data_IF_296117563526
#
_entry.id   IF_296117563526
#
_cell.length_a   1.000
_cell.length_b   1.000
_cell.length_c   1.000
_cell.angle_alpha   90.00
_cell.angle_beta   90.00
_cell.angle_gamma   90.00
#
_symmetry.space_group_name_H-M   'P 1'
#
loop_
_entity.id
_entity.type
_entity.pdbx_description
1 polymer ?
#
# COMPACT_ATOMS: atom_id res chain seq x y z
N UNK A 1 -15.36 -15.26 31.17
CA UNK A 1 -16.48 -13.88 30.30
C UNK A 1 -15.81 -13.32 29.03
N UNK A 2 -16.63 -13.35 27.98
CA UNK A 2 -15.75 -12.75 27.33
C UNK A 2 -16.04 -10.91 27.16
N UNK A 3 -14.86 -10.43 26.68
CA UNK A 3 -15.06 -8.84 26.75
C UNK A 3 -15.99 -8.61 25.78
N UNK A 4 -17.12 -7.72 25.96
CA UNK A 4 -17.50 -7.30 24.78
C UNK A 4 -16.91 -6.28 24.42
N UNK A 5 -16.51 -5.95 23.08
CA UNK A 5 -15.19 -5.09 22.66
C UNK A 5 -16.50 -4.10 21.97
N UNK A 6 -16.03 -2.79 22.45
CA UNK A 6 -16.68 -1.53 21.95
C UNK A 6 -16.93 -1.41 21.11
N UNK A 7 -18.13 -1.27 20.58
CA UNK A 7 -18.77 -0.55 19.52
C UNK A 7 -17.76 0.78 19.04
N UNK A 8 -18.38 0.64 17.23
CA UNK A 8 -17.73 1.47 16.49
C UNK A 8 -17.55 3.25 17.61
N UNK A 9 -18.45 3.56 18.25
CA UNK A 9 -18.48 4.67 19.05
C UNK A 9 -17.51 4.86 19.99
N UNK A 10 -17.04 4.07 20.47
CA UNK A 10 -16.45 3.84 21.69
C UNK A 10 -14.93 3.64 20.59
N UNK A 11 -14.54 3.28 19.68
CA UNK A 11 -13.51 2.93 18.82
C UNK A 11 -12.65 4.27 18.97
N UNK A 12 -13.38 5.38 18.68
CA UNK A 12 -13.23 6.83 18.35
C UNK A 12 -12.31 7.65 19.61
N UNK A 13 -12.71 6.58 20.85
CA UNK A 13 -12.16 7.32 22.30
C UNK A 13 -10.99 6.07 21.90
N UNK A 14 -10.10 5.21 21.20
CA UNK A 14 -8.90 5.05 21.45
C UNK A 14 -8.37 6.04 20.82
N UNK A 15 -7.16 6.21 21.50
CA UNK A 15 -6.40 7.37 21.39
C UNK A 15 -4.49 6.72 21.04
N UNK A 16 -4.72 6.13 19.29
CA UNK A 16 -3.23 5.49 18.96
C UNK A 16 -2.11 7.00 19.19
N UNK A 17 -0.88 6.86 19.33
CA UNK A 17 0.09 7.87 19.88
C UNK A 17 -0.17 8.57 18.31
N UNK A 18 0.13 10.25 18.57
CA UNK A 18 -0.11 10.79 17.19
C UNK A 18 0.88 10.85 16.43
N UNK A 19 0.59 10.68 15.37
CA UNK A 19 2.05 10.56 14.29
C UNK A 19 2.57 12.21 14.37
N UNK A 20 4.17 11.26 14.06
CA UNK A 20 5.04 13.32 13.61
C UNK A 20 3.79 14.12 12.86
N UNK A 21 3.83 15.29 12.98
CA UNK A 21 3.01 16.43 12.33
C UNK A 21 3.36 16.31 10.89
N UNK A 22 4.68 15.98 10.50
CA UNK A 22 5.26 15.49 9.31
C UNK A 22 4.89 14.37 8.23
N UNK A 23 4.18 13.79 8.78
CA UNK A 23 3.54 11.90 7.99
C UNK A 23 2.35 12.97 7.22
N UNK A 24 2.42 12.85 6.06
CA UNK A 24 1.62 13.32 4.96
C UNK A 24 0.96 11.39 4.75
N UNK A 25 -0.16 11.00 5.45
CA UNK A 25 -0.49 9.43 5.32
C UNK A 25 -1.96 9.48 4.35
N UNK A 26 -2.71 10.71 4.72
CA UNK A 26 -3.87 10.90 4.30
C UNK A 26 -3.76 11.12 2.76
N UNK A 27 -4.97 10.17 1.75
CA UNK A 27 -4.95 10.04 0.67
C UNK A 27 -4.91 11.35 -0.43
N UNK A 28 -5.32 12.81 0.24
CA UNK A 28 -4.82 13.70 -0.27
C UNK A 28 -4.08 14.37 0.04
N UNK A 29 -3.53 14.13 1.16
CA UNK A 29 -2.16 14.83 1.52
C UNK A 29 -1.24 13.70 0.55
N UNK A 30 -1.07 12.65 0.66
CA UNK A 30 -0.25 11.80 -0.31
C UNK A 30 -0.70 12.26 -1.59
N UNK A 31 -1.53 12.07 -2.13
CA UNK A 31 -1.70 12.65 -3.24
C UNK A 31 -0.90 14.23 -3.96
N UNK A 32 -1.40 14.64 -3.36
CA UNK A 32 -0.57 16.40 -3.63
C UNK A 32 0.68 16.32 -3.54
N UNK A 33 1.18 16.09 -2.28
CA UNK A 33 2.89 15.40 -2.03
C UNK A 33 3.20 15.07 -3.60
N UNK A 34 2.75 13.96 -4.15
CA UNK A 34 3.46 13.29 -5.09
C UNK A 34 3.46 13.98 -5.99
N UNK A 35 2.15 14.77 -6.57
CA UNK A 35 1.86 15.62 -7.54
C UNK A 35 3.16 17.20 -7.60
N UNK A 36 3.28 17.75 -6.31
CA UNK A 36 3.70 18.95 -6.02
C UNK A 36 5.32 18.77 -5.93
N UNK A 37 5.96 17.47 -5.78
CA UNK A 37 7.55 17.41 -5.57
C UNK A 37 7.77 16.59 -6.29
N UNK A 38 7.00 15.70 -8.04
CA UNK A 38 7.62 14.59 -8.89
C UNK A 38 8.04 16.10 -10.01
N UNK A 39 9.48 15.74 -10.14
CA UNK A 39 10.34 16.88 -11.33
C UNK A 39 11.25 15.87 -11.68
N UNK A 40 12.06 15.03 -11.52
CA UNK A 40 12.68 13.93 -11.98
C UNK A 40 12.02 12.69 -12.36
N UNK A 41 11.47 12.04 -11.83
CA UNK A 41 10.99 10.79 -12.14
C UNK A 41 9.47 11.15 -13.24
N UNK A 42 8.54 10.24 -12.99
CA UNK A 42 6.88 10.89 -13.43
C UNK A 42 6.11 10.16 -12.89
N UNK A 43 5.08 10.87 -12.91
CA UNK A 43 3.89 10.37 -11.96
C UNK A 43 2.58 10.26 -13.11
N UNK A 44 2.29 9.02 -12.98
CA UNK A 44 1.47 8.45 -13.96
C UNK A 44 -0.02 7.30 -12.77
N UNK A 45 -1.27 8.32 -12.97
CA UNK A 45 -2.43 7.66 -12.13
C UNK A 45 -2.36 6.07 -12.91
N UNK A 46 -2.63 5.41 -12.32
CA UNK A 46 -2.61 3.90 -12.59
C UNK A 46 -4.45 3.23 -12.73
N UNK A 47 -5.00 3.89 -11.79
CA UNK A 47 -6.72 3.57 -11.74
C UNK A 47 -7.24 4.73 -10.98
N UNK A 48 -8.43 4.88 -10.82
CA UNK A 48 -9.08 5.21 -9.71
C UNK A 48 -9.95 4.40 -9.15
N UNK A 49 -9.64 4.67 -7.59
CA UNK A 49 -10.18 3.42 -6.52
C UNK A 49 -11.91 2.83 -6.58
N UNK A 50 -12.34 1.99 -6.23
CA UNK A 50 -14.00 1.82 -6.00
C UNK A 50 -14.83 3.50 -5.68
N UNK A 51 -13.82 3.71 -4.37
CA UNK A 51 -14.52 4.47 -3.98
C UNK A 51 -14.15 6.49 -4.93
N UNK A 52 -13.64 6.31 -5.61
CA UNK A 52 -13.36 7.48 -6.88
C UNK A 52 -11.40 7.98 -6.56
N UNK A 53 -10.99 7.37 -6.00
CA UNK A 53 -9.70 7.88 -5.14
C UNK A 53 -8.49 7.28 -6.23
N UNK A 54 -7.71 8.36 -6.75
CA UNK A 54 -6.53 8.14 -7.38
C UNK A 54 -5.45 7.44 -6.95
N UNK A 55 -5.14 6.02 -7.65
CA UNK A 55 -3.55 5.39 -7.05
C UNK A 55 -2.70 6.00 -8.08
N UNK A 56 -1.23 6.60 -7.59
CA UNK A 56 -0.38 6.63 -8.09
C UNK A 56 0.49 5.44 -8.28
N UNK A 57 1.09 5.88 -9.45
CA UNK A 57 2.35 4.96 -9.79
C UNK A 57 3.70 6.30 -9.82
N UNK A 58 4.74 6.42 -9.15
CA UNK A 58 5.73 6.76 -9.39
C UNK A 58 6.88 6.01 -10.28
N UNK A 59 7.37 6.75 -11.38
CA UNK A 59 8.78 5.75 -11.59
C UNK A 59 10.11 7.08 -11.77
N UNK A 60 10.85 6.54 -11.36
CA UNK A 60 12.19 7.04 -11.19
C UNK A 60 12.95 5.90 -12.09
N UNK A 61 14.35 6.49 -13.13
CA UNK A 61 15.29 5.46 -13.68
C UNK A 61 14.88 5.23 -15.02
N UNK A 62 15.90 5.18 -16.02
CA UNK A 62 15.67 4.49 -17.32
C UNK A 62 15.96 3.49 -17.42
N UNK A 63 15.60 2.67 -18.08
CA UNK A 63 16.36 1.07 -18.37
C UNK A 63 14.92 0.59 -19.49
N UNK A 64 15.37 -0.29 -20.35
CA UNK A 64 14.31 -1.25 -21.04
C UNK A 64 14.05 -2.21 -19.53
N UNK A 65 12.70 -2.65 -19.35
CA UNK A 65 12.51 -4.10 -18.94
C UNK A 65 13.01 -5.39 -19.36
N UNK A 66 13.74 -6.32 -19.19
CA UNK A 66 13.83 -7.63 -20.04
C UNK A 66 13.17 -8.41 -20.30
N UNK A 67 12.69 -8.93 -21.31
CA UNK A 67 11.41 -9.44 -21.90
C UNK A 67 11.64 -10.86 -20.69
N UNK A 68 12.14 -11.55 -20.03
CA UNK A 68 12.31 -12.57 -19.30
C UNK A 68 12.69 -12.55 -17.83
N UNK A 69 11.74 -11.48 -16.65
CA UNK A 69 12.26 -11.41 -15.84
C UNK A 69 11.11 -12.50 -14.93
N UNK A 70 11.75 -13.36 -13.72
CA UNK A 70 10.84 -14.04 -12.93
C UNK A 70 11.33 -13.08 -11.62
N UNK A 71 10.58 -13.38 -10.51
CA UNK A 71 10.82 -13.04 -9.37
C UNK A 71 11.44 -14.09 -8.58
N UNK A 72 12.73 -13.61 -7.37
CA UNK A 72 12.93 -14.91 -7.45
C UNK A 72 12.68 -16.40 -6.68
N UNK A 73 11.30 -16.63 -5.63
CA UNK A 73 10.34 -17.37 -6.25
C UNK A 73 10.25 -18.40 -6.90
N UNK A 74 10.10 -17.58 -8.08
CA UNK A 74 9.44 -18.23 -9.48
C UNK A 74 10.91 -18.84 -10.33
N UNK A 75 12.23 -18.49 -10.05
CA UNK A 75 13.33 -18.72 -10.59
C UNK A 75 13.67 -19.65 -9.84
N UNK A 76 13.74 -19.97 -8.35
CA UNK A 76 13.91 -20.96 -7.69
C UNK A 76 13.15 -21.82 -7.66
N UNK A 77 12.15 -21.54 -7.67
CA UNK A 77 11.03 -22.76 -7.82
C UNK A 77 10.90 -23.80 -9.36
N UNK A 78 11.14 -22.86 -10.50
CA UNK A 78 11.71 -23.67 -11.60
C UNK A 78 13.27 -23.95 -12.13
N UNK A 79 13.97 -23.97 -10.98
CA UNK A 79 15.97 -24.15 -10.27
C UNK A 79 16.32 -23.65 -12.32
N UNK A 80 15.19 -22.37 -12.64
CA UNK A 80 15.79 -21.40 -14.16
C UNK A 80 16.94 -20.52 -13.15
N UNK A 81 18.03 -20.31 -12.24
CA UNK A 81 18.52 -19.08 -11.76
C UNK A 81 18.62 -18.21 -13.11
N UNK A 82 18.78 -18.15 -14.44
CA UNK A 82 19.13 -17.46 -15.33
C UNK A 82 17.78 -17.00 -15.92
N UNK A 83 16.83 -16.46 -15.51
CA UNK A 83 15.64 -16.17 -15.21
C UNK A 83 15.54 -15.13 -14.53
N UNK A 84 16.10 -15.30 -13.17
CA UNK A 84 16.10 -14.05 -12.77
C UNK A 84 17.19 -13.33 -12.60
N UNK A 85 18.69 -14.03 -12.74
CA UNK A 85 20.33 -13.15 -13.26
C UNK A 85 20.01 -12.78 -14.82
N UNK A 86 19.65 -13.20 -15.50
CA UNK A 86 19.29 -13.02 -17.15
C UNK A 86 21.04 -12.22 -17.64
N UNK A 87 21.31 -12.84 -19.11
CA UNK A 87 22.10 -12.05 -19.68
C UNK A 87 22.20 -10.56 -19.39
N UNK A 88 22.34 -9.67 -18.25
CA UNK A 88 22.52 -8.24 -18.24
C UNK A 88 23.05 -7.76 -19.38
N UNK A 89 22.15 -6.96 -20.45
CA UNK A 89 22.25 -5.64 -21.29
C UNK A 89 22.90 -4.97 -20.95
N UNK A 90 24.21 -4.03 -21.56
CA UNK A 90 24.18 -2.91 -20.95
C UNK A 90 23.61 -2.11 -20.81
N UNK A 91 22.61 -2.08 -21.23
CA UNK A 91 20.80 -1.00 -20.73
C UNK A 91 20.29 -1.62 -19.71
N UNK A 92 20.61 -2.33 -18.75
CA UNK A 92 19.61 -3.50 -18.28
C UNK A 92 19.86 -2.46 -16.84
N UNK A 93 19.13 -2.02 -15.87
CA UNK A 93 18.62 -1.32 -14.83
C UNK A 93 17.68 -2.25 -13.85
N UNK A 94 18.11 -3.00 -12.81
CA UNK A 94 17.03 -4.23 -11.83
C UNK A 94 16.09 -3.14 -11.47
N UNK A 95 14.43 -3.83 -11.73
CA UNK A 95 13.71 -3.04 -11.14
C UNK A 95 13.09 -3.35 -9.58
N UNK A 96 13.32 -2.58 -9.15
CA UNK A 96 12.53 -2.22 -7.72
C UNK A 96 11.43 -1.48 -7.58
N UNK A 97 10.66 -2.69 -7.61
CA UNK A 97 8.94 -2.20 -6.83
C UNK A 97 8.75 -1.73 -5.53
N UNK A 98 8.49 -0.75 -4.93
CA UNK A 98 8.36 -0.75 -3.67
C UNK A 98 6.61 -0.08 -3.70
N UNK A 99 5.66 -0.95 -3.16
CA UNK A 99 3.73 -1.25 -3.08
C UNK A 99 3.77 -0.73 -1.46
N UNK A 100 2.88 0.27 -1.33
CA UNK A 100 2.57 0.74 0.21
C UNK A 100 1.22 0.65 -0.05
N UNK A 101 1.22 0.57 1.32
CA UNK A 101 -0.64 0.97 1.67
C UNK A 101 -1.37 0.17 1.21
N UNK A 102 -1.35 -1.44 1.00
CA UNK A 102 -2.41 -2.52 0.69
C UNK A 102 -3.55 -2.22 1.25
N UNK A 103 -3.04 -2.53 3.00
CA UNK A 103 -4.11 -2.40 3.82
C UNK A 103 -4.12 -1.01 4.11
N UNK A 104 -5.38 -0.48 4.57
CA UNK A 104 -5.18 1.36 4.54
C UNK A 104 -4.79 1.50 5.82
N UNK A 105 -4.81 0.95 6.68
CA UNK A 105 -4.29 1.16 8.21
C UNK A 105 -2.37 1.28 8.22
N UNK A 106 -1.52 0.70 7.36
CA UNK A 106 -0.32 0.83 7.30
C UNK A 106 0.27 2.13 6.53
N UNK A 107 0.16 3.03 7.81
CA UNK A 107 0.44 4.29 7.97
C UNK A 107 1.90 4.58 7.73
N UNK A 108 2.97 3.78 8.20
CA UNK A 108 4.24 3.91 8.34
C UNK A 108 4.86 3.74 7.07
N UNK A 109 4.36 2.59 6.48
CA UNK A 109 4.72 2.27 4.97
C UNK A 109 4.16 3.39 3.69
N UNK A 110 3.22 3.97 4.29
CA UNK A 110 2.93 5.39 3.15
C UNK A 110 3.54 6.34 3.49
N UNK A 111 3.80 6.82 4.88
CA UNK A 111 4.58 8.20 5.29
C UNK A 111 6.45 7.72 4.68
N UNK A 112 7.18 6.67 4.72
CA UNK A 112 7.42 6.17 4.55
C UNK A 112 8.05 6.30 2.78
N UNK A 113 6.77 5.39 2.20
CA UNK A 113 7.42 6.47 0.41
C UNK A 113 6.90 7.51 0.09
N UNK A 114 6.62 8.53 0.89
CA UNK A 114 6.66 9.49 0.58
C UNK A 114 7.52 10.28 1.22
N UNK A 115 8.16 9.79 2.24
CA UNK A 115 9.58 10.41 2.60
C UNK A 115 10.77 10.11 1.30
N UNK A 116 10.55 8.92 0.68
CA UNK A 116 11.30 8.10 -0.17
C UNK A 116 11.06 9.33 -1.38
N UNK A 117 9.77 9.14 -1.83
CA UNK A 117 9.90 10.15 -3.03
C UNK A 117 10.67 11.37 -2.99
N UNK A 118 10.22 12.05 -1.82
CA UNK A 118 11.42 13.40 -1.55
C UNK A 118 12.39 13.26 -1.26
N UNK A 119 13.39 12.18 -1.06
CA UNK A 119 14.68 12.48 -0.93
C UNK A 119 15.02 11.96 -2.56
N UNK A 120 14.26 11.03 -2.82
CA UNK A 120 14.65 11.05 -4.61
C UNK A 120 14.68 12.42 -5.24
N UNK A 121 13.76 12.92 -5.20
CA UNK A 121 13.67 14.46 -5.81
C UNK A 121 14.43 15.34 -5.20
N UNK A 122 14.41 15.41 -3.96
CA UNK A 122 15.27 16.88 -3.52
C UNK A 122 17.09 16.25 -2.84
N UNK A 123 16.82 15.06 -2.84
CA UNK A 123 18.30 14.43 -1.61
C UNK A 123 17.87 14.97 -0.31
N UNK A 124 16.48 15.48 0.37
CA UNK A 124 16.52 15.59 1.60
C UNK A 124 15.55 14.94 2.01
N UNK A 125 15.12 14.09 3.44
CA UNK A 125 13.83 13.62 3.74
C UNK A 125 13.29 14.89 4.06
N UNK A 126 11.71 14.79 4.41
CA UNK A 126 11.25 15.43 5.14
C UNK A 126 11.32 15.98 6.34
N UNK A 127 12.14 15.89 6.70
CA UNK A 127 12.65 16.50 7.80
C UNK A 127 13.99 17.49 7.75
N UNK A 128 14.31 17.65 6.23
CA UNK A 128 15.34 18.27 5.70
C UNK A 128 16.87 17.52 6.02
N UNK A 129 16.83 15.81 6.70
CA UNK A 129 17.85 15.73 6.45
C UNK A 129 18.95 15.16 5.07
N UNK A 130 20.08 15.31 4.83
CA UNK A 130 20.54 14.71 3.44
C UNK A 130 20.92 13.72 3.03
N UNK A 131 20.00 13.14 2.32
CA UNK A 131 20.32 11.20 2.65
C UNK A 131 21.23 10.91 0.93
N UNK A 132 22.46 11.67 0.44
CA UNK A 132 23.17 11.74 -0.58
C UNK A 132 23.30 9.97 -1.26
N UNK A 133 24.38 9.08 -0.33
CA UNK A 133 24.15 7.70 -0.49
C UNK A 133 22.61 7.01 -0.46
N UNK A 134 21.51 7.45 -0.31
CA UNK A 134 20.31 6.11 -0.36
C UNK A 134 20.08 7.18 -1.96
N UNK A 135 20.26 8.36 -2.43
CA UNK A 135 19.43 8.88 -3.71
C UNK A 135 20.66 7.86 -5.09
N UNK A 136 22.04 8.42 -4.82
CA UNK A 136 23.19 7.80 -5.54
C UNK A 136 23.00 6.05 -5.52
N UNK A 137 22.29 5.49 -4.26
CA UNK A 137 22.20 3.75 -4.93
C UNK A 137 21.19 3.68 -5.59
N UNK A 138 19.62 4.67 -5.19
CA UNK A 138 18.74 4.64 -5.42
C UNK A 138 18.77 5.23 -7.46
N UNK A 139 19.63 5.48 -7.66
CA UNK A 139 19.81 5.87 -9.14
C UNK A 139 20.56 4.61 -9.85
N UNK A 140 21.03 3.69 -9.14
CA UNK A 140 21.29 2.43 -10.29
C UNK A 140 20.16 1.13 -10.35
N UNK A 141 18.70 1.55 -9.86
CA UNK A 141 17.97 0.74 -9.95
C UNK A 141 16.55 1.74 -11.38
N UNK A 142 16.14 1.07 -11.59
CA UNK A 142 14.70 1.25 -11.67
C UNK A 142 13.57 1.33 -10.92
N UNK A 143 12.97 2.24 -10.36
CA UNK A 143 12.21 2.18 -9.25
C UNK A 143 10.56 2.67 -9.96
N UNK A 144 9.97 1.56 -9.03
CA UNK A 144 8.17 1.58 -9.25
C UNK A 144 8.18 2.15 -7.59
N UNK A 145 7.25 3.30 -7.56
CA UNK A 145 6.88 3.12 -6.17
C UNK A 145 5.42 3.22 -6.02
N UNK A 146 4.23 2.80 -6.02
CA UNK A 146 3.08 2.95 -5.57
C UNK A 146 2.75 3.29 -3.98
N UNK A 147 2.64 4.47 -3.29
CA UNK A 147 2.77 4.61 -2.32
C UNK A 147 1.42 4.07 -1.48
N UNK A 148 0.58 4.53 -2.15
CA UNK A 148 -0.95 3.98 -1.78
C UNK A 148 -1.85 3.27 -2.40
N UNK A 149 -1.82 1.62 -2.26
CA UNK A 149 -2.78 0.82 -3.16
C UNK A 149 -3.96 0.75 -2.98
N UNK A 150 -4.47 1.21 -1.47
CA UNK A 150 -5.76 1.07 -1.10
C UNK A 150 -6.18 2.42 -0.45
N UNK A 151 -6.27 3.38 -1.28
CA UNK A 151 -6.72 4.85 -0.49
C UNK A 151 -8.32 4.82 -0.09
N UNK A 152 -8.87 3.66 -0.21
CA UNK A 152 -10.15 3.63 0.37
C UNK A 152 -10.24 3.04 1.49
N UNK A 153 -9.44 2.26 1.71
CA UNK A 153 -9.04 1.53 3.29
C UNK A 153 -8.41 2.89 4.19
N UNK A 154 -7.52 3.63 3.73
CA UNK A 154 -6.73 4.45 4.03
C UNK A 154 -7.77 5.70 4.63
N UNK A 155 -8.72 5.90 4.03
CA UNK A 155 -9.66 7.27 3.72
C UNK A 155 -10.87 6.56 4.97
N UNK A 156 -11.11 5.68 5.68
CA UNK A 156 -11.64 5.13 6.40
C UNK A 156 -11.50 4.91 7.44
N UNK A 157 -9.89 5.06 7.69
CA UNK A 157 -9.68 5.16 9.11
C UNK A 157 -9.22 6.23 9.44
N UNK A 158 -9.01 7.06 10.54
CA UNK A 158 -8.50 7.96 11.33
C UNK A 158 -7.28 7.95 11.46
N UNK A 159 -6.67 6.38 11.63
CA UNK A 159 -5.92 5.94 12.83
C UNK A 159 -4.24 6.38 12.44
N UNK A 160 -3.52 7.19 12.65
CA UNK A 160 -2.69 8.08 12.19
C UNK A 160 -1.05 7.57 12.00
N UNK A 161 -1.16 6.38 13.20
CA UNK A 161 0.00 5.30 13.38
C UNK A 161 -0.36 3.67 13.79
N UNK A 162 0.28 2.91 13.38
CA UNK A 162 0.03 1.55 14.56
C UNK A 162 0.59 1.62 15.73
N UNK A 163 1.31 2.57 15.84
CA UNK A 163 2.24 2.53 17.14
C UNK A 163 0.95 2.85 18.94
N UNK A 164 1.06 1.92 19.39
CA UNK A 164 0.13 1.86 21.07
C UNK A 164 -1.32 1.08 20.36
N UNK A 165 -1.31 0.45 19.33
CA UNK A 165 -2.52 -0.70 19.12
C UNK A 165 -2.10 -1.83 19.51
N UNK A 166 -3.01 -2.42 20.11
CA UNK A 166 -2.74 -3.61 20.69
C UNK A 166 -3.41 -4.64 19.03
N UNK A 167 -3.48 -5.90 19.44
CA UNK A 167 -3.51 -7.08 18.38
C UNK A 167 -5.14 -6.81 17.93
N UNK A 168 -6.20 -6.80 19.08
CA UNK A 168 -7.07 -6.57 18.96
C UNK A 168 -7.52 -5.33 18.29
N UNK A 169 -6.87 -4.21 18.60
CA UNK A 169 -7.29 -2.84 18.26
C UNK A 169 -6.94 -3.01 16.42
N UNK A 170 -5.80 -3.73 16.21
CA UNK A 170 -5.32 -4.07 14.64
C UNK A 170 -6.57 -4.96 13.84
N UNK A 171 -6.62 -6.51 14.23
CA UNK A 171 -8.25 -6.87 13.70
C UNK A 171 -9.46 -6.16 13.98
N UNK A 172 -9.61 -5.33 14.85
CA UNK A 172 -10.85 -4.22 14.69
C UNK A 172 -10.93 -3.48 13.19
N UNK A 173 -9.93 -2.80 13.42
CA UNK A 173 -9.37 -1.52 12.47
C UNK A 173 -9.13 -2.51 11.13
N UNK A 174 -8.19 -3.31 10.99
CA UNK A 174 -7.96 -4.08 9.72
C UNK A 174 -9.31 -4.59 9.07
N UNK A 175 -10.11 -5.78 9.85
CA UNK A 175 -10.74 -6.59 9.50
C UNK A 175 -12.24 -6.02 9.52
N UNK A 176 -12.53 -5.35 10.49
CA UNK A 176 -13.99 -4.51 10.71
C UNK A 176 -14.98 -4.99 11.41
N UNK A 177 -16.17 -5.16 11.69
CA UNK A 177 -17.33 -5.46 12.52
C UNK A 177 -18.85 -5.72 11.42
N UNK A 178 -19.17 -6.89 11.90
CA UNK A 178 -20.59 -7.43 11.39
C UNK A 178 -21.89 -6.21 12.57
N UNK A 179 -22.81 -6.60 11.44
CA UNK A 179 -23.93 -5.65 11.83
C UNK A 179 -24.38 -6.41 13.26
N UNK A 180 -24.25 -7.14 13.20
CA UNK A 180 -24.70 -8.43 14.59
C UNK A 180 -23.40 -8.06 16.06
N UNK A 181 -22.60 -6.89 15.84
CA UNK A 181 -21.28 -6.47 16.75
C UNK A 181 -20.27 -8.03 16.82
N UNK A 182 -20.04 -8.41 15.99
CA UNK A 182 -19.10 -9.66 16.39
C UNK A 182 -17.58 -9.05 14.84
N UNK A 183 -16.69 -8.83 15.36
CA UNK A 183 -15.65 -8.35 15.12
C UNK A 183 -15.51 -9.80 13.49
N UNK A 184 -15.51 -9.25 12.37
CA UNK A 184 -14.67 -10.24 10.85
C UNK A 184 -13.91 -10.68 11.19
N UNK A 185 -13.27 -11.22 11.84
CA UNK A 185 -11.80 -12.46 12.56
C UNK A 185 -11.23 -12.51 10.81
N UNK A 186 -9.64 -13.25 10.84
CA UNK A 186 -8.89 -13.26 9.46
C UNK A 186 -10.19 -14.38 8.97
N UNK A 187 -10.28 -15.35 9.37
CA UNK A 187 -11.29 -16.31 8.38
C UNK A 187 -12.34 -15.84 7.90
N UNK A 188 -12.94 -15.15 8.76
CA UNK A 188 -14.20 -13.88 7.69
C UNK A 188 -13.93 -13.38 6.63
N UNK A 189 -12.60 -12.51 6.58
CA UNK A 189 -12.15 -11.43 6.05
C UNK A 189 -11.47 -12.73 4.54
N UNK A 190 -11.10 -13.93 4.83
CA UNK A 190 -10.65 -14.35 3.48
C UNK A 190 -12.02 -15.20 3.36
N UNK A 191 -12.92 -15.97 3.69
CA UNK A 191 -13.97 -16.77 3.51
C UNK A 191 -14.65 -15.57 2.71
N UNK A 192 -14.89 -14.21 2.82
CA UNK A 192 -15.48 -12.89 1.83
C UNK A 192 -14.84 -12.28 1.08
N UNK A 193 -15.13 -12.60 -0.16
CA UNK A 193 -14.32 -11.41 -1.62
C UNK A 193 -15.08 -11.54 -2.68
N UNK A 194 -15.55 -10.37 -2.64
CA UNK A 194 -15.99 -9.20 -1.77
C UNK A 194 -16.63 -9.35 -0.52
N UNK A 195 -16.16 -8.66 0.89
CA UNK A 195 -16.85 -9.11 1.74
C UNK A 195 -18.71 -8.55 1.22
N UNK A 196 -19.55 -9.35 2.01
CA UNK A 196 -21.30 -8.54 1.90
C UNK A 196 -21.23 -7.22 2.54
N UNK A 197 -21.30 -6.16 2.01
CA UNK A 197 -21.48 -4.70 2.47
C UNK A 197 -22.90 -4.48 3.46
N UNK A 198 -23.63 -4.94 2.83
CA UNK A 198 -25.24 -4.90 3.42
C UNK A 198 -24.99 -5.39 4.61
N UNK A 199 -23.88 -6.39 5.14
CA UNK A 199 -23.79 -7.01 6.20
C UNK A 199 -22.99 -6.72 7.42
N UNK A 200 -22.39 -5.64 7.15
CA UNK A 200 -20.95 -4.89 7.71
C UNK A 200 -21.79 -3.70 7.96
N UNK A 201 -21.38 -3.51 9.47
CA UNK A 201 -21.29 -2.19 10.18
C UNK A 201 -20.43 -1.56 10.47
N UNK A 202 -19.14 -1.96 9.79
CA UNK A 202 -17.78 -1.20 9.86
C UNK A 202 -16.60 -2.26 8.80
N UNK A 203 -16.50 -1.99 7.70
CA UNK A 203 -15.61 -2.79 6.93
C UNK A 203 -14.22 -2.70 7.08
N UNK A 204 -13.57 -2.08 8.25
CA UNK A 204 -11.87 -1.61 8.27
C UNK A 204 -11.74 -1.41 6.86
N UNK A 205 -10.18 -1.40 7.34
CA UNK A 205 -9.08 -0.78 6.60
C UNK A 205 -8.07 -1.36 5.29
N UNK A 206 -8.82 -2.97 5.75
CA UNK A 206 -8.33 -3.78 4.31
C UNK A 206 -8.94 -4.04 3.31
N UNK A 207 -10.27 -4.32 3.20
CA UNK A 207 -10.88 -4.12 2.11
C UNK A 207 -10.86 -2.78 1.44
N UNK A 208 -11.12 -2.53 -0.22
CA UNK A 208 -11.79 -1.39 -0.92
C UNK A 208 -12.73 -1.14 -0.58
N UNK A 209 -13.78 0.03 -1.19
CA UNK A 209 -15.03 0.74 -1.17
C UNK A 209 -16.01 -0.54 -1.73
N UNK A 210 -15.63 -1.25 -2.47
CA UNK A 210 -16.16 -2.43 -3.06
C UNK A 210 -16.19 -3.84 -1.91
N UNK A 211 -15.69 -3.65 -0.88
CA UNK A 211 -15.53 -4.91 0.24
C UNK A 211 -14.01 -6.09 -0.38
N UNK A 212 -13.36 -5.38 -1.09
CA UNK A 212 -12.49 -6.43 -1.77
C UNK A 212 -11.02 -5.58 -0.92
N UNK A 213 -10.61 -7.26 -0.43
CA UNK A 213 -9.28 -6.65 0.63
C UNK A 213 -8.49 -7.79 -0.88
N UNK A 214 -7.78 -6.05 -1.59
CA UNK A 214 -6.53 -6.24 -2.29
C UNK A 214 -5.41 -7.12 -2.20
N UNK A 215 -5.10 -8.05 -1.04
CA UNK A 215 -4.17 -8.94 -0.73
C UNK A 215 -4.24 -10.30 -1.00
N UNK A 216 -5.73 -10.51 -1.15
CA UNK A 216 -6.22 -11.96 -1.79
C UNK A 216 -6.72 -11.81 -2.57
N UNK A 217 -6.97 -10.99 -3.43
CA UNK A 217 -7.29 -10.84 -5.00
C UNK A 217 -7.16 -11.25 -6.35
N UNK A 218 -6.02 -12.06 -5.84
CA UNK A 218 -5.57 -12.80 -6.80
C UNK A 218 -6.13 -14.72 -7.17
N UNK A 219 -6.82 -14.52 -8.06
CA UNK A 219 -7.23 -15.94 -8.40
C UNK A 219 -7.18 -16.34 -10.42
N UNK A 220 -7.00 -17.31 -10.54
CA UNK A 220 -6.98 -17.97 -12.25
C UNK A 220 -8.07 -17.31 -12.46
N UNK A 221 -9.72 -17.16 -11.88
CA UNK A 221 -10.39 -16.18 -12.21
C UNK A 221 -10.54 -14.66 -13.01
N UNK A 222 -9.20 -14.48 -12.76
CA UNK A 222 -8.79 -12.65 -12.72
C UNK A 222 -9.13 -12.35 -11.44
N UNK A 223 -9.14 -10.92 -11.25
CA UNK A 223 -9.46 -9.81 -10.43
C UNK A 223 -10.56 -9.44 -10.23
N UNK A 224 -10.94 -8.98 -8.63
CA UNK A 224 -12.30 -8.53 -8.28
C UNK A 224 -12.31 -6.78 -8.83
N UNK A 225 -11.11 -5.85 -8.07
CA UNK A 225 -10.91 -5.30 -7.47
C UNK A 225 -10.06 -4.16 -9.15
N UNK A 226 -10.66 -2.87 -9.14
CA UNK A 226 -10.01 -2.20 -10.72
C UNK A 226 -8.17 -1.76 -9.66
N UNK A 227 -7.69 -1.88 -8.67
CA UNK A 227 -6.69 -1.33 -8.11
C UNK A 227 -5.40 -3.02 -8.18
N UNK A 228 -6.07 -3.50 -8.22
CA UNK A 228 -5.52 -5.16 -8.34
C UNK A 228 -5.14 -5.27 -9.93
N UNK A 229 -6.14 -5.66 -10.87
CA UNK A 229 -5.67 -5.14 -12.00
C UNK A 229 -4.91 -4.11 -12.82
N UNK A 230 -5.04 -3.24 -12.34
CA UNK A 230 -4.08 -1.92 -12.63
C UNK A 230 -2.53 -2.04 -11.97
N UNK A 231 -2.35 -2.81 -10.70
CA UNK A 231 -1.06 -3.22 -10.09
C UNK A 231 -0.01 -4.27 -11.00
N UNK A 232 -1.37 -5.13 -11.32
CA UNK A 232 -0.43 -6.68 -12.15
C UNK A 232 -0.65 -6.33 -13.72
N UNK A 233 -0.39 -5.23 -14.47
CA UNK A 233 -0.58 -4.98 -15.67
C UNK A 233 0.79 -4.38 -15.94
#
# INVERSE_FOLDING_TARGET
>A
MAKTRPGWEDVRQLTPEPAPSWWPVSPTQVTRHFRDHTHKGSLERLCRSAGGRDVWLYRLGKGKPTARTANYSAAMGSSDKASYFGKQRKDYRQTLLVLCGVHGMETEAVAGAVNLLHILESGRDLRGRRWPELKKLASKFRLLLVPLANPDGRARTRIPSLIGLTTDDLTYYGQGMWKTGEIIGWSGSKRFLPLPLEKVRFSGCYPNDDGVNLMHDVSPAGHKARETTALLR
#
